data_IF_535441642376
#
_entry.id   IF_535441642376
#
_cell.length_a   1.000
_cell.length_b   1.000
_cell.length_c   1.000
_cell.angle_alpha   90.00
_cell.angle_beta   90.00
_cell.angle_gamma   90.00
#
_symmetry.space_group_name_H-M   'P 1'
#
loop_
_entity.id
_entity.type
_entity.pdbx_description
1 polymer ?
#
# COMPACT_ATOMS: atom_id res chain seq x y z
N UNK A 1 -36.47 29.21 -43.34
CA UNK A 1 -35.73 27.60 -42.97
C UNK A 1 -34.56 28.10 -41.81
N UNK A 2 -34.34 27.33 -40.94
CA UNK A 2 -32.81 27.21 -39.79
C UNK A 2 -33.39 28.10 -38.25
N UNK A 3 -34.01 27.24 -37.50
CA UNK A 3 -33.73 27.31 -36.55
C UNK A 3 -35.07 26.50 -35.19
N UNK A 4 -34.83 25.20 -36.20
CA UNK A 4 -35.86 24.25 -35.75
C UNK A 4 -34.97 22.66 -35.27
N UNK A 5 -33.72 22.89 -35.70
CA UNK A 5 -32.18 21.21 -35.71
C UNK A 5 -31.37 21.43 -34.52
N UNK A 6 -31.45 22.39 -33.67
CA UNK A 6 -30.68 22.03 -32.57
C UNK A 6 -31.63 21.88 -31.18
N UNK A 7 -32.83 21.93 -30.87
CA UNK A 7 -33.27 21.60 -29.80
C UNK A 7 -32.62 19.84 -30.01
N UNK A 8 -33.33 19.08 -30.57
CA UNK A 8 -32.88 17.79 -30.36
C UNK A 8 -31.79 17.15 -30.10
N UNK A 9 -30.69 18.17 -30.34
CA UNK A 9 -29.17 17.14 -30.06
C UNK A 9 -28.84 17.67 -28.64
N UNK A 10 -29.36 18.36 -27.90
CA UNK A 10 -29.50 18.74 -26.32
C UNK A 10 -30.06 17.77 -25.96
N UNK A 11 -31.26 17.45 -26.22
CA UNK A 11 -31.90 16.64 -25.03
C UNK A 11 -31.26 14.96 -25.06
N UNK A 12 -30.69 14.45 -26.18
CA UNK A 12 -30.18 13.74 -26.42
C UNK A 12 -28.74 13.45 -25.84
N UNK A 13 -28.08 14.77 -25.66
CA UNK A 13 -26.97 14.55 -24.58
C UNK A 13 -27.53 14.61 -23.27
N UNK A 14 -28.32 15.14 -23.27
CA UNK A 14 -28.55 15.80 -21.60
C UNK A 14 -29.19 14.04 -20.70
N UNK A 15 -30.51 13.39 -21.97
CA UNK A 15 -30.75 12.10 -21.41
C UNK A 15 -29.70 10.81 -21.80
N UNK A 16 -28.29 10.64 -22.56
CA UNK A 16 -27.25 10.03 -22.16
C UNK A 16 -26.23 10.45 -20.68
N UNK A 17 -26.21 11.38 -20.65
CA UNK A 17 -25.45 12.11 -19.46
C UNK A 17 -25.90 11.74 -18.20
N UNK A 18 -27.21 11.49 -18.01
CA UNK A 18 -28.28 11.29 -17.01
C UNK A 18 -28.29 10.01 -17.11
N UNK A 19 -28.31 9.08 -17.98
CA UNK A 19 -28.70 7.50 -18.00
C UNK A 19 -27.34 6.84 -17.59
N UNK A 20 -26.04 6.99 -17.95
CA UNK A 20 -24.91 6.43 -17.74
C UNK A 20 -24.03 6.72 -16.17
N UNK A 21 -24.56 7.71 -15.28
CA UNK A 21 -23.57 7.94 -14.04
C UNK A 21 -24.38 8.00 -13.10
N UNK A 22 -25.57 7.07 -12.93
CA UNK A 22 -26.82 7.46 -11.94
C UNK A 22 -26.40 6.04 -11.05
N UNK A 23 -25.87 4.85 -11.44
CA UNK A 23 -26.13 3.46 -10.51
C UNK A 23 -26.19 3.18 -9.06
N UNK A 24 -25.65 3.93 -8.11
CA UNK A 24 -24.82 2.93 -7.01
C UNK A 24 -25.75 3.55 -5.41
N UNK A 25 -26.38 5.39 -5.70
CA UNK A 25 -27.06 6.00 -5.19
C UNK A 25 -28.65 6.04 -5.79
N UNK A 26 -28.76 6.40 -6.57
CA UNK A 26 -30.10 5.52 -6.95
C UNK A 26 -30.44 4.45 -7.58
N UNK A 27 -29.73 3.53 -7.69
CA UNK A 27 -29.87 1.98 -7.80
C UNK A 27 -30.33 1.46 -6.51
N UNK A 28 -30.58 2.61 -5.10
CA UNK A 28 -30.48 1.76 -3.81
C UNK A 28 -31.47 2.66 -3.09
N UNK A 29 -32.64 3.50 -4.55
CA UNK A 29 -33.84 4.23 -4.46
C UNK A 29 -33.85 5.51 -3.19
N UNK A 30 -32.62 5.87 -2.67
CA UNK A 30 -32.75 7.11 -1.60
C UNK A 30 -32.43 8.65 -2.21
N UNK A 31 -32.70 9.57 -1.79
CA UNK A 31 -32.91 10.72 -1.60
C UNK A 31 -31.46 11.29 -1.71
N UNK A 32 -31.01 11.63 -2.13
CA UNK A 32 -29.37 12.11 -1.72
C UNK A 32 -29.69 13.52 -0.77
N UNK A 33 -30.79 14.43 -0.52
CA UNK A 33 -30.78 15.65 0.78
C UNK A 33 -31.06 13.78 2.20
N UNK A 34 -32.28 13.18 1.77
CA UNK A 34 -32.00 11.87 3.13
C UNK A 34 -30.89 11.75 3.44
N UNK A 35 -29.71 10.76 2.52
CA UNK A 35 -28.74 10.32 2.39
C UNK A 35 -27.62 11.21 3.28
N UNK A 36 -27.26 12.92 2.66
CA UNK A 36 -26.68 13.96 3.77
C UNK A 36 -27.03 14.37 4.91
N UNK A 37 -28.54 14.24 5.45
CA UNK A 37 -29.01 14.52 6.32
C UNK A 37 -28.37 13.48 7.43
N UNK A 38 -28.68 12.13 7.02
CA UNK A 38 -28.07 11.12 7.66
C UNK A 38 -26.57 11.01 8.29
N UNK A 39 -25.98 11.61 7.20
CA UNK A 39 -24.32 11.81 7.12
C UNK A 39 -24.15 12.66 8.44
N UNK A 40 -24.83 13.95 8.21
CA UNK A 40 -24.21 14.94 8.97
C UNK A 40 -24.67 15.09 10.63
N UNK A 41 -25.85 14.45 10.73
CA UNK A 41 -26.29 13.81 11.81
C UNK A 41 -25.10 12.93 13.04
N UNK A 42 -24.89 11.90 12.01
CA UNK A 42 -23.64 10.66 11.81
C UNK A 42 -22.49 11.59 12.91
N UNK A 43 -22.14 12.31 12.18
CA UNK A 43 -20.51 13.11 11.90
C UNK A 43 -20.79 13.64 13.24
N UNK A 44 -21.56 14.35 13.81
CA UNK A 44 -22.03 14.87 14.49
C UNK A 44 -21.90 14.11 16.30
N UNK A 45 -22.41 12.89 15.89
CA UNK A 45 -22.29 11.61 16.79
C UNK A 45 -21.09 11.03 16.90
N UNK A 46 -20.63 10.95 15.42
CA UNK A 46 -18.98 10.39 16.15
C UNK A 46 -18.05 11.32 16.50
N UNK A 47 -17.92 12.48 16.23
CA UNK A 47 -17.67 13.94 16.84
C UNK A 47 -17.69 14.21 18.67
N UNK A 48 -18.42 13.65 18.77
CA UNK A 48 -18.77 13.32 20.26
C UNK A 48 -18.36 12.51 20.94
N UNK A 49 -18.33 11.15 20.17
CA UNK A 49 -17.98 10.00 20.63
C UNK A 49 -16.18 10.39 21.14
N UNK A 50 -15.49 10.76 19.84
CA UNK A 50 -14.58 11.02 19.58
C UNK A 50 -13.79 11.73 20.67
N UNK A 51 -14.57 12.89 21.08
CA UNK A 51 -14.39 14.43 21.63
C UNK A 51 -14.33 13.58 23.52
N UNK A 52 -14.93 12.08 23.43
CA UNK A 52 -15.33 11.95 25.17
C UNK A 52 -16.62 12.52 25.32
N UNK A 53 -16.97 13.20 25.09
CA UNK A 53 -18.39 14.25 25.16
C UNK A 53 -19.72 13.07 25.35
N UNK A 54 -19.83 12.12 24.56
CA UNK A 54 -20.72 10.79 24.40
C UNK A 54 -19.87 9.73 24.49
N UNK A 55 -20.53 8.89 25.53
CA UNK A 55 -20.43 7.42 25.35
C UNK A 55 -20.81 6.87 23.55
N UNK A 56 -19.63 5.64 23.36
CA UNK A 56 -20.01 5.19 22.79
C UNK A 56 -20.56 3.67 23.35
N UNK A 57 -21.30 3.06 22.60
CA UNK A 57 -22.33 1.28 23.03
C UNK A 57 -22.61 0.49 22.17
N UNK A 58 -21.87 -0.48 21.98
CA UNK A 58 -21.80 -1.15 20.95
C UNK A 58 -23.25 -2.30 20.26
N UNK A 59 -23.48 -1.84 22.05
CA UNK A 59 -24.53 -3.09 21.89
C UNK A 59 -26.16 -1.70 21.13
N UNK A 60 -25.79 -0.88 20.89
CA UNK A 60 -26.72 0.58 20.89
C UNK A 60 -26.59 0.08 19.39
N UNK A 61 -28.24 0.13 18.85
CA UNK A 61 -28.40 -0.04 17.85
C UNK A 61 -28.51 1.33 16.76
N UNK A 62 -28.89 2.45 17.74
CA UNK A 62 -28.90 4.11 16.71
C UNK A 62 -27.13 4.43 16.67
N UNK A 63 -26.17 3.64 17.30
CA UNK A 63 -24.75 3.78 17.47
C UNK A 63 -24.33 3.20 15.96
N UNK A 64 -24.73 1.76 16.11
CA UNK A 64 -24.45 1.25 14.88
C UNK A 64 -24.96 1.94 13.33
N UNK A 65 -25.99 2.23 13.39
CA UNK A 65 -26.81 3.03 12.25
C UNK A 65 -26.28 4.45 11.98
N UNK A 66 -25.54 5.08 13.16
CA UNK A 66 -24.75 6.13 12.99
C UNK A 66 -23.34 6.06 12.31
N UNK A 67 -23.00 4.87 12.64
CA UNK A 67 -21.47 4.61 11.73
C UNK A 67 -21.66 4.07 10.96
N UNK A 68 -22.92 3.58 10.52
CA UNK A 68 -23.20 2.66 8.93
C UNK A 68 -23.59 4.11 8.10
N UNK A 69 -23.96 4.78 8.74
CA UNK A 69 -24.40 5.76 7.70
C UNK A 69 -23.09 6.72 7.45
N UNK A 70 -22.62 7.11 8.34
CA UNK A 70 -20.74 8.05 8.53
C UNK A 70 -20.02 6.96 7.45
N UNK A 71 -19.73 5.93 7.61
CA UNK A 71 -18.75 5.04 6.68
C UNK A 71 -19.45 5.26 5.16
N UNK A 72 -21.10 4.43 5.35
CA UNK A 72 -21.28 4.72 3.54
C UNK A 72 -21.15 5.87 3.00
N UNK A 73 -21.69 6.97 3.59
CA UNK A 73 -20.72 8.33 3.06
C UNK A 73 -19.51 8.43 3.11
N UNK A 74 -18.91 8.34 3.92
CA UNK A 74 -16.90 8.11 3.18
C UNK A 74 -16.48 7.37 2.14
N UNK A 75 -17.25 6.11 2.13
CA UNK A 75 -17.16 5.17 0.57
C UNK A 75 -18.12 5.71 -0.48
N UNK A 76 -19.70 6.26 -0.50
CA UNK A 76 -19.77 6.82 -1.39
C UNK A 76 -19.81 8.24 -2.04
N UNK A 77 -19.88 8.95 -0.91
CA UNK A 77 -20.10 10.16 -1.18
C UNK A 77 -19.25 11.26 -1.91
N UNK A 78 -18.00 10.69 -1.83
CA UNK A 78 -17.00 11.02 -2.79
C UNK A 78 -17.17 10.91 -4.17
N UNK A 79 -18.28 9.61 -4.50
CA UNK A 79 -18.34 9.35 -5.81
C UNK A 79 -19.45 10.02 -6.10
N UNK A 80 -20.37 10.90 -5.55
CA UNK A 80 -21.56 11.89 -5.77
C UNK A 80 -21.29 13.34 -5.52
N UNK A 81 -20.01 13.46 -5.90
CA UNK A 81 -19.52 15.09 -5.53
C UNK A 81 -20.01 16.15 -6.34
N UNK A 82 -20.25 15.97 -7.38
CA UNK A 82 -21.08 16.94 -8.50
C UNK A 82 -22.69 17.26 -8.41
N UNK A 83 -23.06 16.60 -7.85
CA UNK A 83 -24.51 16.38 -7.46
C UNK A 83 -25.15 16.90 -6.10
N UNK A 84 -24.27 16.36 -4.94
CA UNK A 84 -24.43 16.27 -3.11
C UNK A 84 -24.60 17.74 -2.68
N UNK A 85 -24.15 18.66 -3.54
CA UNK A 85 -23.58 20.24 -2.52
C UNK A 85 -24.87 21.44 -3.59
N UNK A 86 -25.35 21.92 -2.50
CA UNK A 86 -26.07 23.18 -2.97
C UNK A 86 -24.49 23.88 -2.20
N UNK A 87 -24.60 24.67 -4.33
CA UNK A 87 -23.86 25.78 -4.51
C UNK A 87 -23.72 26.75 -2.94
N UNK A 88 -24.40 26.73 -2.26
CA UNK A 88 -24.42 27.60 -1.10
C UNK A 88 -23.65 27.02 0.44
N UNK A 89 -23.02 25.71 0.27
CA UNK A 89 -22.26 25.21 1.60
C UNK A 89 -20.66 25.33 1.94
N UNK A 90 -20.61 26.00 1.72
CA UNK A 90 -18.63 26.46 1.96
C UNK A 90 -17.93 26.08 3.10
N UNK A 91 -18.54 25.13 4.18
CA UNK A 91 -17.71 24.07 4.28
C UNK A 91 -17.56 22.91 3.53
N UNK A 92 -18.40 23.07 2.84
CA UNK A 92 -18.71 21.17 1.98
C UNK A 92 -17.37 21.12 1.34
N UNK A 93 -16.99 22.43 0.54
CA UNK A 93 -15.41 22.51 -0.56
C UNK A 93 -14.45 22.22 0.47
N UNK A 94 -14.16 22.08 2.07
CA UNK A 94 -13.10 21.92 3.17
C UNK A 94 -13.68 19.89 3.36
N UNK A 95 -14.62 19.55 2.98
CA UNK A 95 -14.92 18.55 3.06
C UNK A 95 -15.24 17.42 1.98
N UNK A 96 -14.97 18.30 0.98
CA UNK A 96 -15.12 17.98 -0.85
C UNK A 96 -13.51 17.38 -0.90
N UNK A 97 -12.82 18.21 -0.43
CA UNK A 97 -11.35 17.79 -0.31
C UNK A 97 -11.26 16.83 0.98
N UNK A 98 -11.62 15.39 0.87
CA UNK A 98 -10.94 14.43 1.76
C UNK A 98 -9.69 14.01 0.57
N UNK A 99 -8.25 15.10 0.78
CA UNK A 99 -6.98 14.76 0.39
C UNK A 99 -6.97 13.54 1.62
N UNK A 100 -5.61 12.45 1.16
CA UNK A 100 -5.62 11.37 2.01
C UNK A 100 -5.12 11.82 3.87
N UNK A 101 -5.02 13.16 3.92
CA UNK A 101 -5.39 13.52 4.96
C UNK A 101 -6.34 13.80 6.25
N UNK A 102 -7.54 13.97 5.56
CA UNK A 102 -8.76 14.58 6.00
C UNK A 102 -9.03 13.46 6.34
N UNK A 103 -8.82 11.97 6.38
CA UNK A 103 -9.46 10.59 6.61
C UNK A 103 -8.57 10.12 7.63
N UNK A 104 -6.91 10.57 7.38
CA UNK A 104 -6.07 10.03 8.28
C UNK A 104 -6.01 11.15 9.50
N UNK A 105 -7.23 12.39 9.41
CA UNK A 105 -7.22 13.44 10.83
C UNK A 105 -8.27 12.62 11.62
N UNK A 106 -9.63 11.92 10.96
CA UNK A 106 -10.31 10.90 11.49
C UNK A 106 -9.97 9.93 12.18
N UNK A 107 -8.84 9.33 11.14
CA UNK A 107 -8.46 8.29 12.53
C UNK A 107 -7.44 8.64 13.02
N UNK A 108 -6.71 9.81 13.38
CA UNK A 108 -6.15 10.11 14.46
C UNK A 108 -6.95 10.54 15.28
N UNK A 109 -7.87 10.92 15.11
CA UNK A 109 -9.09 11.33 16.09
C UNK A 109 -9.55 10.28 16.37
N UNK A 110 -10.14 9.24 16.15
CA UNK A 110 -10.29 7.76 16.63
C UNK A 110 -8.90 7.02 17.52
N UNK A 111 -8.23 7.45 17.14
CA UNK A 111 -7.22 7.27 17.90
C UNK A 111 -6.56 7.87 18.73
N UNK A 112 -6.76 9.27 19.27
CA UNK A 112 -7.01 9.82 20.22
C UNK A 112 -7.91 9.05 20.93
N UNK A 113 -9.25 8.73 20.84
CA UNK A 113 -10.30 8.45 21.19
C UNK A 113 -9.92 7.13 21.63
N UNK A 114 -8.86 6.49 21.64
CA UNK A 114 -8.29 4.74 22.45
C UNK A 114 -8.37 4.94 23.90
N UNK A 115 -8.16 6.73 24.41
CA UNK A 115 -7.81 6.89 25.57
C UNK A 115 -9.20 6.43 26.27
N UNK A 116 -9.95 6.77 25.83
CA UNK A 116 -11.54 6.35 26.47
C UNK A 116 -11.82 5.11 26.59
N UNK A 117 -13.00 4.22 27.23
CA UNK A 117 -13.28 3.44 27.95
C UNK A 117 -14.03 2.90 26.41
N UNK A 118 -14.59 2.81 25.42
CA UNK A 118 -14.56 2.48 24.11
C UNK A 118 -14.28 2.89 22.84
N UNK A 119 -13.23 3.10 23.16
CA UNK A 119 -12.50 3.75 22.04
C UNK A 119 -11.87 3.08 20.97
N UNK A 120 -11.58 1.59 21.71
CA UNK A 120 -11.38 0.20 21.05
C UNK A 120 -12.88 0.00 19.86
N UNK A 121 -13.97 -0.21 20.62
CA UNK A 121 -14.83 -0.75 20.00
C UNK A 121 -15.50 0.18 19.06
N UNK A 122 -15.06 1.23 19.35
CA UNK A 122 -15.72 2.64 18.22
C UNK A 122 -14.21 2.52 17.05
N UNK A 123 -13.34 2.56 17.00
CA UNK A 123 -12.54 2.36 16.25
C UNK A 123 -12.78 0.86 15.31
N UNK A 124 -13.05 -0.14 15.67
CA UNK A 124 -13.38 -1.31 15.21
C UNK A 124 -14.69 -1.67 14.32
N UNK A 125 -15.57 -0.66 14.94
CA UNK A 125 -17.60 -0.91 14.86
C UNK A 125 -16.97 0.16 12.62
N UNK A 126 -15.99 1.42 12.98
CA UNK A 126 -15.69 2.10 11.98
C UNK A 126 -14.87 1.52 11.02
N UNK A 127 -14.23 0.75 11.27
CA UNK A 127 -13.04 -0.01 10.37
C UNK A 127 -13.81 -1.14 9.38
N UNK A 128 -14.91 -1.85 10.44
CA UNK A 128 -15.67 -2.68 10.26
C UNK A 128 -16.65 -1.94 8.88
N UNK A 129 -17.29 -0.88 9.33
CA UNK A 129 -18.02 -0.14 7.97
C UNK A 129 -17.48 0.09 6.53
N UNK A 130 -16.45 0.72 6.74
CA UNK A 130 -15.62 1.00 6.17
C UNK A 130 -15.69 0.34 4.99
N UNK A 131 -15.05 -1.18 5.42
CA UNK A 131 -14.41 -2.35 5.01
C UNK A 131 -15.62 -2.90 4.05
N UNK A 132 -17.36 -3.33 4.81
CA UNK A 132 -18.40 -3.29 4.20
C UNK A 132 -18.79 -2.55 2.89
N UNK A 133 -18.95 -1.18 3.25
CA UNK A 133 -19.27 -0.39 2.49
C UNK A 133 -18.52 -0.37 1.30
N UNK A 134 -16.99 -0.38 1.31
CA UNK A 134 -16.08 -0.67 0.58
C UNK A 134 -16.53 -2.08 -0.69
N UNK A 135 -16.47 -3.05 -0.07
CA UNK A 135 -16.67 -3.85 -0.42
C UNK A 135 -17.97 -4.36 -1.40
N UNK A 136 -18.97 -3.48 -1.08
CA UNK A 136 -20.10 -3.82 -1.59
C UNK A 136 -19.85 -3.23 -2.57
N UNK A 137 -19.41 -2.00 -2.90
CA UNK A 137 -18.99 -0.71 -3.74
C UNK A 137 -18.46 -1.91 -4.89
N UNK A 138 -17.35 -1.98 -4.71
CA UNK A 138 -16.39 -2.54 -5.12
C UNK A 138 -16.87 -4.11 -6.24
N UNK A 139 -17.50 -5.13 -5.44
CA UNK A 139 -18.17 -5.49 -5.84
C UNK A 139 -18.94 -5.33 -7.06
N UNK A 140 -19.83 -4.92 -6.85
CA UNK A 140 -21.33 -4.11 -7.75
C UNK A 140 -21.42 -2.98 -8.76
N UNK A 141 -20.57 -2.33 -8.53
CA UNK A 141 -20.51 -1.13 -9.27
C UNK A 141 -19.46 -1.64 -10.00
N UNK A 142 -19.95 -1.33 -11.75
CA UNK A 142 -18.57 -0.99 -12.97
C UNK A 142 -18.39 -0.13 -13.37
N UNK A 143 -19.02 0.97 -12.56
CA UNK A 143 -18.43 2.69 -12.70
C UNK A 143 -16.68 2.62 -12.22
N UNK A 144 -15.78 2.78 -13.03
CA UNK A 144 -14.70 3.11 -12.69
C UNK A 144 -14.41 4.19 -11.77
N UNK A 145 -15.08 5.35 -11.76
CA UNK A 145 -14.50 6.27 -10.61
C UNK A 145 -15.33 6.44 -9.46
N UNK A 146 -15.98 5.89 -9.09
CA UNK A 146 -16.91 4.91 -8.36
C UNK A 146 -15.86 3.55 -7.11
N UNK A 147 -15.37 2.99 -8.46
CA UNK A 147 -14.83 1.78 -7.57
C UNK A 147 -13.25 2.52 -7.59
N UNK A 148 -12.78 3.48 -7.77
CA UNK A 148 -11.84 4.43 -7.88
C UNK A 148 -11.94 4.90 -5.87
N UNK A 149 -12.40 5.84 -6.00
CA UNK A 149 -13.57 6.30 -4.63
C UNK A 149 -13.31 5.33 -3.55
N UNK A 150 -14.15 4.41 -4.01
CA UNK A 150 -14.24 3.13 -2.68
C UNK A 150 -12.63 2.71 -2.36
N UNK A 151 -12.11 2.65 -3.59
CA UNK A 151 -10.90 1.96 -3.42
C UNK A 151 -9.85 3.13 -2.11
N UNK A 152 -9.86 4.45 -2.28
CA UNK A 152 -9.38 5.21 -1.81
C UNK A 152 -9.51 5.10 -0.17
N UNK A 153 -10.31 4.55 0.46
CA UNK A 153 -10.47 4.94 1.65
C UNK A 153 -9.88 3.29 2.39
N UNK A 154 -9.40 2.15 1.57
CA UNK A 154 -8.69 0.76 2.26
C UNK A 154 -7.41 1.37 2.76
N UNK A 155 -6.33 1.92 1.96
CA UNK A 155 -5.39 2.27 2.73
C UNK A 155 -5.82 2.78 4.29
N UNK A 156 -6.82 3.43 4.44
CA UNK A 156 -7.17 4.02 6.08
C UNK A 156 -7.43 2.96 7.11
N UNK A 157 -8.24 2.07 6.67
CA UNK A 157 -8.47 0.68 7.18
C UNK A 157 -6.94 0.20 7.23
N UNK A 158 -5.88 0.13 6.68
CA UNK A 158 -4.65 -0.93 6.34
C UNK A 158 -4.10 0.24 8.33
N UNK A 159 -3.86 1.09 8.09
CA UNK A 159 -3.31 2.12 8.99
C UNK A 159 -3.72 1.75 10.42
N UNK A 160 -5.13 2.56 10.24
CA UNK A 160 -5.90 1.87 11.53
C UNK A 160 -5.71 0.64 12.30
N UNK A 161 -5.60 -0.59 11.38
CA UNK A 161 -4.97 -1.76 12.38
C UNK A 161 -3.77 -1.34 12.65
N UNK A 162 -2.28 -0.54 12.60
CA UNK A 162 -1.46 -0.71 12.91
C UNK A 162 -1.14 0.62 13.79
N UNK A 163 -2.57 1.31 14.57
CA UNK A 163 -2.09 2.52 14.97
C UNK A 163 -1.69 2.60 16.75
N UNK A 164 -0.24 2.84 16.96
CA UNK A 164 0.08 2.97 17.98
C UNK A 164 -0.41 4.09 18.34
N UNK A 165 -1.17 4.03 19.97
CA UNK A 165 -1.18 4.97 20.75
C UNK A 165 -0.02 4.61 22.32
N UNK A 166 -0.13 6.00 22.94
CA UNK A 166 1.60 6.17 24.06
C UNK A 166 1.52 5.16 24.75
N UNK A 167 2.57 4.80 25.53
CA UNK A 167 2.66 3.84 26.65
C UNK A 167 2.78 2.45 26.03
N UNK A 168 2.66 2.02 24.78
CA UNK A 168 2.38 0.61 24.40
C UNK A 168 1.42 -0.46 25.70
N UNK A 169 0.29 0.43 25.65
CA UNK A 169 -1.18 -0.15 26.31
C UNK A 169 -1.94 -1.00 25.86
N UNK A 170 -2.38 0.00 24.78
CA UNK A 170 -3.73 -0.39 24.50
C UNK A 170 -3.34 -0.97 22.83
N UNK A 171 -2.57 -1.45 22.08
CA UNK A 171 -2.70 -2.35 21.03
C UNK A 171 -2.49 -3.40 20.93
N UNK A 172 -2.80 -4.43 22.59
CA UNK A 172 -3.10 -5.68 22.69
C UNK A 172 -4.26 -5.98 22.50
N UNK A 173 -5.34 -6.37 21.72
CA UNK A 173 -6.80 -6.95 21.55
C UNK A 173 -7.69 -5.86 21.59
N UNK A 174 -7.90 -5.35 20.54
CA UNK A 174 -8.98 -5.16 19.19
C UNK A 174 -9.15 -6.32 19.11
N UNK A 175 -9.98 -7.17 20.22
CA UNK A 175 -11.14 -8.60 19.73
C UNK A 175 -11.99 -8.20 18.08
N UNK A 176 -11.00 -8.34 17.15
CA UNK A 176 -12.05 -8.46 15.98
C UNK A 176 -11.03 -7.55 14.37
N UNK A 177 -9.89 -7.01 15.11
CA UNK A 177 -9.09 -6.69 14.08
C UNK A 177 -8.82 -7.49 13.02
N UNK A 178 -8.62 -9.11 13.57
CA UNK A 178 -7.76 -9.98 12.44
C UNK A 178 -9.09 -10.29 11.44
N UNK A 179 -10.47 -10.18 11.85
CA UNK A 179 -11.39 -10.01 10.77
C UNK A 179 -11.65 -9.13 9.91
N UNK A 180 -11.16 -7.55 10.75
CA UNK A 180 -11.24 -7.09 9.56
C UNK A 180 -9.83 -6.77 8.43
N UNK A 181 -8.81 -7.46 9.26
CA UNK A 181 -7.29 -7.89 8.05
C UNK A 181 -7.40 -8.92 7.08
N UNK A 182 -8.19 -9.87 7.81
CA UNK A 182 -8.72 -11.01 6.82
C UNK A 182 -9.58 -10.55 5.45
N UNK A 183 -10.71 -9.89 6.09
CA UNK A 183 -11.53 -9.40 5.15
C UNK A 183 -10.82 -8.23 4.15
N UNK A 184 -9.77 -7.35 4.71
CA UNK A 184 -9.22 -6.82 3.78
C UNK A 184 -8.27 -7.54 2.51
N UNK A 185 -7.62 -8.51 3.46
CA UNK A 185 -6.57 -9.49 2.30
C UNK A 185 -7.41 -10.03 0.72
N UNK A 186 -9.34 -10.54 1.55
CA UNK A 186 -9.69 -11.68 1.21
C UNK A 186 -10.71 -10.39 0.08
N UNK A 187 -10.57 -8.93 0.36
CA UNK A 187 -11.54 -7.94 -0.40
C UNK A 187 -10.22 -8.04 -2.01
N UNK A 188 -8.61 -7.62 -1.18
CA UNK A 188 -7.55 -7.23 -2.21
C UNK A 188 -7.38 -8.83 -3.07
N UNK A 189 -7.64 -9.93 -2.74
CA UNK A 189 -7.01 -11.42 -3.31
C UNK A 189 -8.26 -11.14 -5.10
N UNK A 190 -9.65 -10.65 -4.53
CA UNK A 190 -10.57 -10.88 -5.37
C UNK A 190 -10.30 -9.22 -6.47
N UNK A 191 -9.74 -8.29 -5.77
CA UNK A 191 -9.87 -7.43 -6.73
C UNK A 191 -8.31 -7.24 -7.23
N UNK A 192 -7.16 -7.53 -7.25
CA UNK A 192 -6.12 -7.95 -7.74
C UNK A 192 -6.09 -8.92 -8.69
N UNK A 193 -6.58 -10.18 -8.21
CA UNK A 193 -6.84 -11.30 -9.25
C UNK A 193 -7.24 -11.19 -10.27
N UNK A 194 -8.51 -9.79 -10.74
CA UNK A 194 -9.47 -9.56 -11.51
C UNK A 194 -8.31 -8.60 -12.08
N UNK A 195 -8.37 -7.39 -11.54
CA UNK A 195 -7.52 -6.17 -12.06
C UNK A 195 -5.75 -7.11 -13.06
N UNK A 196 -5.26 -7.88 -12.35
CA UNK A 196 -3.88 -8.57 -13.27
C UNK A 196 -4.23 -10.12 -13.71
N UNK A 197 -6.08 -9.93 -14.24
CA UNK A 197 -5.78 -10.92 -15.32
C UNK A 197 -6.02 -10.36 -16.68
N UNK A 198 -6.26 -9.00 -16.65
CA UNK A 198 -6.64 -8.31 -17.56
C UNK A 198 -7.28 -7.78 -18.48
N UNK A 199 -8.79 -7.35 -17.66
CA UNK A 199 -10.07 -7.00 -18.39
C UNK A 199 -11.18 -7.18 -17.34
N UNK A 200 -12.00 -5.57 -17.75
CA UNK A 200 -11.24 -4.43 -17.53
C UNK A 200 -10.23 -4.03 -16.71
N UNK A 201 -9.34 -3.47 -17.22
CA UNK A 201 -8.20 -2.90 -16.44
C UNK A 201 -8.61 -1.60 -14.98
N UNK A 202 -9.06 -2.06 -14.13
CA UNK A 202 -9.04 -1.62 -12.63
C UNK A 202 -8.25 -0.78 -12.17
N UNK A 203 -6.96 -0.25 -12.76
CA UNK A 203 -5.47 0.32 -12.38
C UNK A 203 -5.91 0.74 -11.24
N UNK A 204 -6.86 1.80 -11.39
CA UNK A 204 -7.08 3.00 -10.10
C UNK A 204 -7.11 1.88 -8.87
N UNK A 205 -8.11 1.41 -9.07
CA UNK A 205 -8.72 0.63 -7.74
C UNK A 205 -7.39 -0.58 -7.31
N UNK A 206 -6.66 -0.89 -8.12
CA UNK A 206 -5.55 -2.55 -7.79
C UNK A 206 -4.60 -1.09 -7.07
N UNK A 207 -4.44 -0.40 -7.41
CA UNK A 207 -2.99 1.30 -6.89
C UNK A 207 -3.16 1.29 -5.68
N UNK A 208 -4.48 1.50 -5.24
CA UNK A 208 -5.21 1.76 -3.72
C UNK A 208 -5.42 0.60 -3.09
N UNK A 209 -5.60 -0.51 -3.69
CA UNK A 209 -5.91 -1.78 -2.91
C UNK A 209 -4.25 -2.38 -2.53
N UNK A 210 -2.99 -2.39 -3.21
CA UNK A 210 -1.64 -2.16 -3.19
C UNK A 210 -1.11 -1.39 -2.17
N UNK A 211 -1.93 -0.28 -1.90
CA UNK A 211 -1.17 0.59 -1.05
C UNK A 211 -1.76 0.12 0.43
N UNK A 212 -2.96 -0.31 0.55
CA UNK A 212 -3.65 -0.52 1.62
C UNK A 212 -3.06 -1.86 2.01
N UNK A 213 -2.70 -2.99 1.58
CA UNK A 213 -1.64 -4.27 1.53
C UNK A 213 -0.47 -3.50 2.65
N UNK A 214 0.03 -2.60 1.60
CA UNK A 214 1.41 -2.32 2.39
C UNK A 214 0.89 -1.55 3.76
N UNK A 215 0.52 -0.95 3.75
CA UNK A 215 0.10 -0.12 5.15
C UNK A 215 -0.53 -1.30 6.31
N UNK A 216 -1.06 -2.41 6.08
CA UNK A 216 -1.78 -3.32 6.50
C UNK A 216 -0.28 -4.30 6.89
N UNK A 217 0.58 -4.57 6.10
CA UNK A 217 1.69 -5.48 6.33
C UNK A 217 2.68 -4.80 7.45
N UNK A 218 2.52 -3.56 6.85
CA UNK A 218 3.05 -2.73 7.80
C UNK A 218 3.25 -2.30 9.36
N UNK A 219 1.85 -2.55 9.28
CA UNK A 219 1.13 -1.75 10.73
C UNK A 219 1.28 -3.60 11.55
N UNK A 220 1.04 -5.12 10.85
CA UNK A 220 0.93 -5.97 11.38
C UNK A 220 2.52 -6.00 11.70
N UNK A 221 3.65 -5.94 11.06
CA UNK A 221 4.86 -5.83 11.23
C UNK A 221 5.29 -5.00 12.42
N UNK A 222 5.03 -3.70 12.67
CA UNK A 222 5.14 -2.95 14.08
C UNK A 222 4.42 -3.19 15.25
N UNK A 223 3.43 -4.68 15.21
CA UNK A 223 2.57 -4.86 16.62
C UNK A 223 2.92 -6.12 16.97
N UNK A 224 3.67 -6.79 16.41
CA UNK A 224 4.66 -8.05 16.68
C UNK A 224 5.08 -7.95 17.81
N UNK A 225 6.38 -6.86 17.51
CA UNK A 225 7.46 -6.94 19.12
C UNK A 225 7.30 -6.61 20.21
N UNK A 226 5.93 -6.47 20.59
CA UNK A 226 5.16 -6.02 22.02
C UNK A 226 4.71 -6.67 22.78
N UNK A 227 4.57 -8.07 22.23
CA UNK A 227 3.48 -8.65 22.89
C UNK A 227 4.47 -9.60 23.80
N UNK A 228 3.81 -9.69 25.11
CA UNK A 228 4.53 -10.71 26.47
C UNK A 228 4.65 -11.95 25.72
N UNK A 229 5.33 -13.06 26.39
CA UNK A 229 5.61 -14.36 26.24
C UNK A 229 4.19 -14.81 26.44
N UNK A 230 3.42 -14.26 27.00
CA UNK A 230 2.08 -14.74 27.16
C UNK A 230 0.88 -14.99 26.24
N UNK A 231 1.12 -13.67 25.37
CA UNK A 231 0.38 -13.26 24.69
C UNK A 231 0.94 -13.95 23.21
N UNK A 232 2.00 -13.88 22.83
CA UNK A 232 2.58 -14.69 21.79
C UNK A 232 1.99 -16.32 21.77
N UNK A 233 1.53 -16.53 23.19
CA UNK A 233 1.18 -18.17 22.74
C UNK A 233 -0.21 -18.21 22.76
N UNK A 234 -1.29 -16.80 22.90
CA UNK A 234 -2.74 -17.45 23.06
C UNK A 234 -3.50 -16.02 21.85
N UNK A 235 -2.63 -15.24 21.12
CA UNK A 235 -3.32 -14.80 20.45
C UNK A 235 -3.35 -14.88 19.04
N UNK A 236 -4.36 -15.04 18.23
CA UNK A 236 -4.46 -15.20 16.92
C UNK A 236 -3.14 -14.35 16.54
N UNK A 237 -2.28 -15.05 15.55
CA UNK A 237 -0.89 -14.47 15.45
C UNK A 237 -0.97 -13.56 14.47
N UNK A 238 -1.94 -14.35 13.28
CA UNK A 238 -1.52 -14.05 11.75
C UNK A 238 -2.92 -13.99 11.37
N UNK A 239 -2.80 -13.41 10.01
CA UNK A 239 -3.81 -13.21 9.22
C UNK A 239 -3.76 -14.82 8.70
N UNK A 240 -5.03 -15.43 8.06
CA UNK A 240 -5.34 -16.70 7.38
C UNK A 240 -4.48 -16.87 6.76
N UNK A 241 -3.28 -18.13 7.18
CA UNK A 241 -2.51 -18.24 6.29
C UNK A 241 -2.60 -18.05 4.65
N UNK A 242 -3.50 -19.20 4.26
CA UNK A 242 -4.13 -19.71 3.12
C UNK A 242 -4.57 -18.50 2.34
N UNK A 243 -4.95 -17.14 3.18
CA UNK A 243 -5.25 -15.62 2.11
C UNK A 243 -4.35 -14.87 2.15
N UNK A 244 -3.26 -14.86 3.24
CA UNK A 244 -1.98 -14.28 2.77
C UNK A 244 -1.15 -15.21 1.48
N UNK A 245 -1.08 -16.20 1.74
CA UNK A 245 -0.04 -16.91 0.74
C UNK A 245 -0.97 -16.60 -0.58
N UNK A 246 -1.99 -16.60 -0.47
CA UNK A 246 -2.70 -16.28 -2.12
C UNK A 246 -2.81 -15.28 -2.49
N UNK A 247 -2.11 -14.09 -1.41
CA UNK A 247 -1.95 -12.56 -1.58
C UNK A 247 -0.48 -11.90 -2.52
N UNK A 248 0.19 -13.00 -1.73
CA UNK A 248 1.61 -12.67 -1.97
C UNK A 248 1.98 -13.38 -3.16
N UNK A 249 1.13 -14.59 -3.36
CA UNK A 249 1.47 -15.49 -4.63
C UNK A 249 0.98 -14.10 -5.95
N UNK A 250 -0.40 -13.62 -5.74
CA UNK A 250 -1.16 -12.54 -6.68
C UNK A 250 0.03 -11.42 -6.93
N UNK A 251 0.69 -11.12 -5.70
CA UNK A 251 1.79 -10.00 -6.06
C UNK A 251 2.90 -10.52 -6.33
N UNK A 252 3.43 -11.64 -6.28
CA UNK A 252 4.75 -12.38 -7.03
C UNK A 252 4.68 -12.58 -8.23
N UNK A 253 3.32 -13.28 -8.82
CA UNK A 253 3.07 -13.47 -10.25
C UNK A 253 3.31 -12.08 -10.77
N UNK A 254 2.70 -10.76 -10.71
CA UNK A 254 2.23 -9.57 -11.11
C UNK A 254 3.67 -9.37 -11.49
N UNK A 255 4.42 -9.07 -10.37
CA UNK A 255 6.06 -8.46 -10.63
C UNK A 255 6.53 -9.01 -11.48
N UNK A 256 6.49 -10.46 -11.74
CA UNK A 256 7.68 -11.12 -12.64
C UNK A 256 7.11 -11.40 -13.73
N UNK A 257 5.50 -11.14 -14.31
CA UNK A 257 5.00 -10.93 -15.48
C UNK A 257 5.82 -9.88 -16.18
N UNK A 258 6.24 -10.13 -17.60
CA UNK A 258 6.48 -9.56 -18.41
C UNK A 258 5.39 -9.45 -19.11
N UNK A 259 4.96 -7.65 -19.20
CA UNK A 259 4.06 -7.35 -19.62
C UNK A 259 3.64 -7.20 -21.16
N UNK A 260 2.64 -7.90 -21.80
CA UNK A 260 2.67 -7.83 -23.45
C UNK A 260 2.33 -6.06 -24.10
N UNK A 261 3.06 -5.52 -23.92
CA UNK A 261 2.41 -4.28 -24.52
C UNK A 261 3.16 -4.32 -26.26
N UNK A 262 1.53 -3.64 -26.49
CA UNK A 262 1.96 -3.68 -28.69
C UNK A 262 2.85 -2.65 -28.51
N UNK A 263 3.40 -3.08 -29.72
CA UNK A 263 4.50 -2.48 -30.35
C UNK A 263 4.00 -0.83 -30.69
N UNK A 264 4.89 0.13 -29.94
CA UNK A 264 3.88 1.64 -30.01
C UNK A 264 3.40 1.93 -28.91
N UNK A 265 3.64 1.11 -27.95
CA UNK A 265 3.05 1.26 -26.49
C UNK A 265 3.11 2.86 -26.22
N UNK A 266 2.28 3.70 -25.56
CA UNK A 266 2.25 5.14 -25.46
C UNK A 266 3.30 5.35 -23.75
N UNK A 267 3.88 6.10 -23.77
CA UNK A 267 4.90 6.22 -22.91
C UNK A 267 4.09 6.36 -21.28
N UNK A 268 2.71 6.93 -21.37
CA UNK A 268 2.09 6.93 -20.22
C UNK A 268 1.53 5.26 -19.81
N UNK A 269 1.47 4.60 -21.15
CA UNK A 269 0.47 3.08 -20.30
C UNK A 269 2.16 2.54 -19.68
N UNK A 270 3.42 2.33 -20.10
CA UNK A 270 4.34 2.06 -19.94
C UNK A 270 4.64 2.40 -18.17
N UNK A 271 4.94 4.16 -17.99
CA UNK A 271 4.72 4.54 -16.50
C UNK A 271 3.78 3.89 -16.01
N UNK A 272 2.75 3.77 -16.11
CA UNK A 272 1.35 3.23 -15.43
C UNK A 272 1.46 2.09 -14.35
N UNK A 273 2.00 1.35 -16.03
CA UNK A 273 2.30 -0.39 -15.39
C UNK A 273 3.43 -0.39 -14.30
N UNK A 274 4.78 0.57 -14.38
CA UNK A 274 5.53 0.53 -13.17
C UNK A 274 4.99 1.35 -12.34
N UNK A 275 4.20 2.26 -12.35
CA UNK A 275 3.93 2.71 -11.10
C UNK A 275 3.40 1.69 -10.04
N UNK A 276 2.23 0.87 -10.78
CA UNK A 276 1.17 -0.37 -10.13
C UNK A 276 2.49 -1.39 -9.33
N UNK A 277 3.18 -1.76 -10.63
CA UNK A 277 4.41 -2.66 -10.42
C UNK A 277 5.39 -2.56 -8.69
N UNK A 278 5.51 -1.20 -8.81
CA UNK A 278 6.73 -0.12 -7.83
C UNK A 278 5.64 -0.72 -6.47
N UNK A 279 4.22 -0.30 -6.68
CA UNK A 279 3.47 -0.07 -5.58
C UNK A 279 3.39 -1.96 -5.10
N UNK A 280 3.62 -2.64 -6.19
CA UNK A 280 3.61 -4.53 -5.75
C UNK A 280 4.56 -4.55 -5.16
N UNK A 281 5.44 -4.45 -5.45
CA UNK A 281 7.19 -4.54 -4.70
C UNK A 281 6.90 -4.18 -3.17
N UNK A 282 6.09 -2.40 -2.76
CA UNK A 282 6.27 -1.86 -1.84
C UNK A 282 5.49 -2.95 -0.76
N UNK A 283 4.05 -3.52 -1.11
CA UNK A 283 3.21 -4.04 -0.58
C UNK A 283 3.80 -5.36 -0.40
N UNK A 284 4.44 -6.05 -1.51
CA UNK A 284 5.21 -8.02 -1.20
C UNK A 284 6.46 -7.40 -0.02
N UNK A 285 7.19 -6.42 0.02
CA UNK A 285 8.01 -5.65 0.80
C UNK A 285 7.88 -5.82 2.08
N UNK A 286 6.40 -4.91 2.14
CA UNK A 286 6.33 -4.40 3.63
C UNK A 286 6.02 -5.66 4.38
N UNK A 287 5.43 -7.06 3.77
CA UNK A 287 5.34 -8.25 4.39
C UNK A 287 6.07 -8.99 5.21
N UNK A 288 7.55 -8.62 4.69
CA UNK A 288 8.64 -8.88 5.48
C UNK A 288 9.00 -10.48 6.00
N UNK A 289 8.38 -11.16 5.54
CA UNK A 289 8.57 -13.01 5.37
C UNK A 289 9.72 -13.17 4.36
N UNK A 290 10.06 -14.17 4.54
CA UNK A 290 11.07 -14.67 3.38
C UNK A 290 10.59 -15.79 2.86
N UNK A 291 9.27 -16.53 3.10
CA UNK A 291 8.34 -17.65 2.83
C UNK A 291 7.56 -17.42 3.40
N UNK A 292 5.85 -17.92 2.52
CA UNK A 292 4.93 -18.36 2.99
C UNK A 292 4.48 -19.32 2.08
N UNK A 293 4.01 -20.76 2.66
CA UNK A 293 3.73 -21.99 2.25
C UNK A 293 4.82 -22.35 0.92
N UNK A 294 4.04 -21.85 -0.30
CA UNK A 294 5.16 -22.18 -2.08
C UNK A 294 5.24 -20.90 -2.62
N UNK A 295 4.73 -19.83 -1.95
CA UNK A 295 5.62 -18.23 -2.37
C UNK A 295 6.96 -17.72 -1.76
N UNK A 296 7.95 -17.20 -2.55
CA UNK A 296 8.83 -16.69 -1.53
C UNK A 296 8.66 -15.33 -1.99
N UNK A 297 8.77 -14.50 -1.24
CA UNK A 297 8.24 -13.59 -1.55
C UNK A 297 9.82 -12.73 -1.40
N UNK A 298 10.99 -13.05 -1.10
CA UNK A 298 12.06 -12.33 -0.75
C UNK A 298 13.01 -13.43 -1.94
N UNK A 299 12.57 -14.09 -2.61
CA UNK A 299 13.08 -14.11 -3.94
C UNK A 299 13.10 -14.19 -4.80
N UNK A 300 11.40 -13.01 -5.06
CA UNK A 300 10.88 -12.38 -6.07
C UNK A 300 11.63 -10.78 -5.79
N UNK A 301 11.87 -10.25 -4.44
CA UNK A 301 12.64 -9.38 -4.65
C UNK A 301 14.11 -9.34 -4.86
N UNK A 302 14.49 -10.80 -4.49
CA UNK A 302 15.68 -10.58 -5.35
C UNK A 302 15.73 -10.64 -6.76
N UNK A 303 15.08 -11.33 -7.42
CA UNK A 303 14.70 -11.30 -8.63
C UNK A 303 15.07 -9.82 -9.20
N UNK A 304 13.79 -8.84 -8.54
CA UNK A 304 13.52 -7.27 -8.94
C UNK A 304 15.08 -7.04 -9.49
N UNK A 305 15.83 -6.88 -7.89
CA UNK A 305 17.46 -6.43 -7.57
C UNK A 305 18.99 -6.69 -8.66
N UNK A 306 18.30 -8.14 -9.12
CA UNK A 306 19.30 -8.53 -10.13
C UNK A 306 19.09 -8.58 -11.46
N UNK A 307 17.73 -8.30 -11.66
CA UNK A 307 17.57 -8.15 -13.23
C UNK A 307 18.19 -6.70 -14.23
N UNK A 308 19.23 -7.64 -15.18
CA UNK A 308 19.31 -5.99 -15.98
C UNK A 308 18.88 -5.27 -16.51
N UNK A 309 19.20 -3.81 -15.92
CA UNK A 309 18.22 -2.88 -16.11
C UNK A 309 18.24 -2.34 -18.13
N UNK A 310 19.21 -2.87 -18.15
CA UNK A 310 18.71 -2.94 -19.89
C UNK A 310 18.24 -4.22 -20.58
N UNK A 311 17.12 -3.95 -21.14
CA UNK A 311 15.78 -4.81 -21.56
C UNK A 311 15.73 -4.45 -23.24
N UNK A 312 15.61 -5.26 -23.77
CA UNK A 312 15.27 -4.82 -25.60
C UNK A 312 13.84 -4.61 -25.05
N UNK A 313 12.65 -4.60 -24.63
CA UNK A 313 11.74 -4.36 -23.91
C UNK A 313 11.56 -3.34 -22.73
N UNK A 314 11.39 -2.05 -22.47
CA UNK A 314 11.48 -1.16 -21.23
C UNK A 314 10.98 -1.62 -20.14
N UNK A 315 9.23 -2.18 -20.92
CA UNK A 315 8.52 -3.13 -19.71
C UNK A 315 9.14 -3.74 -19.04
N UNK A 316 9.82 -4.77 -19.41
CA UNK A 316 10.98 -5.53 -19.04
C UNK A 316 11.99 -5.26 -17.70
N UNK A 317 12.12 -4.18 -18.35
CA UNK A 317 13.53 -3.51 -17.27
C UNK A 317 13.01 -3.33 -16.17
N UNK A 318 13.17 -3.46 -14.05
CA UNK A 318 13.10 -2.52 -13.56
C UNK A 318 13.71 -1.35 -13.38
N UNK A 319 12.84 -0.30 -13.21
CA UNK A 319 13.22 0.99 -12.75
C UNK A 319 13.86 1.31 -11.44
N UNK A 320 15.15 1.77 -11.41
CA UNK A 320 15.61 2.09 -10.48
C UNK A 320 14.91 2.36 -9.31
N UNK A 321 14.08 2.87 -9.23
CA UNK A 321 13.27 3.20 -7.60
C UNK A 321 12.56 1.89 -7.79
N UNK A 322 12.20 0.96 -8.32
CA UNK A 322 11.68 -0.46 -8.09
C UNK A 322 12.69 -1.25 -7.41
N UNK A 323 13.87 -1.50 -8.03
CA UNK A 323 15.29 -1.88 -7.35
C UNK A 323 15.28 -1.37 -5.97
N UNK A 324 14.98 0.08 -5.65
CA UNK A 324 15.61 0.63 -4.84
C UNK A 324 14.33 -0.07 -3.18
N UNK A 325 13.37 -0.08 -4.18
CA UNK A 325 12.18 -0.68 -3.09
C UNK A 325 12.16 -2.16 -2.86
N UNK A 326 13.00 -2.79 -3.82
CA UNK A 326 12.99 -4.31 -3.88
C UNK A 326 13.95 -4.59 -2.45
N UNK A 327 15.07 -3.86 -3.16
CA UNK A 327 16.29 -3.45 -1.38
C UNK A 327 15.76 -3.31 -0.05
N UNK A 328 15.06 -2.20 -0.20
CA UNK A 328 14.33 -2.08 0.96
C UNK A 328 13.87 -3.03 1.69
N UNK A 329 12.84 -4.20 0.89
CA UNK A 329 12.13 -5.22 1.24
C UNK A 329 13.21 -6.39 1.51
N UNK A 330 14.33 -6.49 1.11
CA UNK A 330 15.24 -7.35 1.21
C UNK A 330 16.19 -7.17 2.47
N UNK A 331 16.43 -5.87 2.88
CA UNK A 331 16.94 -5.72 4.06
C UNK A 331 16.09 -5.79 5.23
N UNK A 332 14.53 -5.41 5.04
CA UNK A 332 13.47 -5.64 6.12
C UNK A 332 13.18 -6.91 6.08
N UNK A 333 13.58 -8.32 5.32
CA UNK A 333 13.25 -9.40 5.41
C UNK A 333 13.66 -9.96 6.41
N UNK A 334 13.32 -10.80 7.63
CA UNK A 334 13.14 -11.36 8.66
C UNK A 334 13.66 -12.92 8.62
N UNK A 335 14.87 -13.09 8.96
CA UNK A 335 15.85 -14.07 8.78
C UNK A 335 15.17 -15.42 9.44
N UNK A 336 15.08 -16.21 8.82
CA UNK A 336 14.54 -17.32 8.87
C UNK A 336 15.23 -18.40 8.65
N UNK A 337 15.51 -19.93 9.31
CA UNK A 337 16.29 -20.82 9.27
C UNK A 337 17.12 -21.18 7.90
N UNK A 338 16.25 -21.43 6.75
CA UNK A 338 16.60 -21.55 5.21
C UNK A 338 16.63 -20.34 4.78
N UNK A 339 16.73 -19.44 5.45
CA UNK A 339 17.19 -18.45 4.57
C UNK A 339 18.46 -17.73 4.64
N UNK A 340 19.31 -17.68 3.57
CA UNK A 340 20.61 -17.04 3.57
C UNK A 340 20.60 -15.50 3.23
N UNK A 341 20.66 -14.80 4.42
CA UNK A 341 20.89 -13.42 4.98
C UNK A 341 22.06 -12.84 4.36
N UNK A 342 22.97 -14.07 4.37
CA UNK A 342 24.36 -13.64 3.34
C UNK A 342 24.34 -13.50 2.18
N UNK A 343 23.87 -14.00 1.66
CA UNK A 343 23.52 -13.84 0.02
C UNK A 343 22.91 -12.41 -0.14
N UNK A 344 21.88 -12.90 0.85
CA UNK A 344 20.73 -11.48 0.33
C UNK A 344 21.10 -9.88 0.76
N UNK A 345 22.68 -9.91 1.72
CA UNK A 345 23.27 -9.11 2.16
C UNK A 345 24.44 -8.77 1.06
N UNK A 346 24.73 -9.32 0.35
CA UNK A 346 25.66 -9.39 -1.10
C UNK A 346 24.59 -8.71 -2.27
N UNK A 347 23.42 -9.18 -2.36
CA UNK A 347 22.48 -8.94 -3.29
C UNK A 347 22.17 -7.39 -3.32
N UNK A 348 22.29 -7.19 -2.15
CA UNK A 348 22.08 -5.29 -1.48
C UNK A 348 23.26 -4.56 -1.53
N UNK A 349 24.33 -5.35 -1.44
CA UNK A 349 25.79 -4.15 -1.54
C UNK A 349 25.73 -4.32 -3.10
N UNK A 350 25.34 -5.22 -3.93
CA UNK A 350 25.97 -4.92 -5.44
C UNK A 350 24.89 -4.03 -5.76
N UNK A 351 23.95 -4.10 -5.73
CA UNK A 351 22.88 -3.18 -6.14
C UNK A 351 23.03 -1.26 -5.19
N UNK A 352 23.83 -1.47 -4.28
CA UNK A 352 23.97 0.21 -3.52
C UNK A 352 25.40 0.58 -4.19
N UNK A 353 26.06 -0.24 -4.71
CA UNK A 353 27.48 -0.42 -5.47
C UNK A 353 26.73 0.73 -7.08
N UNK A 354 26.37 0.08 -7.67
CA UNK A 354 25.60 0.58 -8.90
C UNK A 354 24.75 1.55 -8.78
N UNK A 355 24.47 1.77 -7.60
CA UNK A 355 23.39 2.82 -7.54
C UNK A 355 24.17 4.39 -6.99
N UNK A 356 25.22 3.93 -6.05
CA UNK A 356 26.35 4.93 -5.92
C UNK A 356 26.90 5.77 -7.18
N UNK A 357 27.35 4.43 -7.93
CA UNK A 357 28.39 4.91 -9.63
C UNK A 357 27.21 5.68 -10.25
N UNK A 358 25.41 5.41 -10.30
CA UNK A 358 24.98 5.89 -11.10
C UNK A 358 24.88 7.36 -10.50
N UNK A 359 24.41 7.92 -9.33
CA UNK A 359 24.43 9.35 -8.55
C UNK A 359 25.50 10.07 -8.60
N UNK A 360 26.87 9.29 -8.49
CA UNK A 360 28.34 9.95 -9.20
C UNK A 360 28.01 10.49 -10.78
N UNK A 361 27.73 9.27 -11.71
CA UNK A 361 27.82 9.75 -13.07
C UNK A 361 27.04 11.17 -13.19
N UNK A 362 25.68 10.73 -12.47
CA UNK A 362 24.85 11.97 -12.87
C UNK A 362 24.96 13.74 -11.92
N UNK A 363 25.44 13.13 -11.14
CA UNK A 363 25.85 14.43 -10.14
C UNK A 363 27.08 14.74 -11.56
N UNK A 364 28.16 14.11 -11.81
CA UNK A 364 29.47 15.13 -12.54
C UNK A 364 28.46 15.67 -13.75
N UNK A 365 27.65 14.92 -14.61
CA UNK A 365 27.13 15.26 -15.60
C UNK A 365 25.88 16.26 -15.23
N UNK A 366 25.44 16.43 -13.85
CA UNK A 366 24.64 18.10 -13.94
C UNK A 366 23.44 17.39 -13.83
N UNK A 367 22.78 15.94 -14.19
CA UNK A 367 21.59 15.41 -14.12
C UNK A 367 21.04 15.18 -12.73
N UNK A 368 21.62 15.20 -11.83
CA UNK A 368 21.01 14.95 -10.98
C UNK A 368 19.28 15.35 -10.14
N UNK A 369 18.80 16.26 -11.08
CA UNK A 369 17.22 16.80 -11.05
C UNK A 369 16.14 15.62 -11.91
N UNK A 370 16.84 14.47 -12.72
CA UNK A 370 16.08 13.41 -13.30
C UNK A 370 15.03 12.59 -12.05
N UNK A 371 16.43 11.93 -11.04
CA UNK A 371 15.71 11.36 -10.14
C UNK A 371 15.88 11.76 -8.23
N UNK A 372 15.14 11.00 -7.78
CA UNK A 372 15.18 11.56 -6.44
C UNK A 372 16.05 11.12 -5.54
N UNK A 373 17.17 10.70 -5.71
CA UNK A 373 18.02 9.86 -5.03
C UNK A 373 18.57 10.68 -3.36
N UNK A 374 18.65 11.70 -3.39
CA UNK A 374 18.63 11.87 -1.73
C UNK A 374 16.75 11.65 -0.89
N UNK A 375 16.45 11.22 -1.46
CA UNK A 375 14.84 10.86 -0.81
C UNK A 375 15.12 8.91 -1.00
N UNK A 376 15.78 8.83 -2.27
CA UNK A 376 15.68 7.21 -1.89
C UNK A 376 16.82 6.50 -0.76
N UNK A 377 17.68 7.57 -0.57
CA UNK A 377 19.12 7.07 0.10
C UNK A 377 18.60 7.49 1.79
N UNK A 378 17.78 8.24 1.98
CA UNK A 378 17.16 8.45 3.12
C UNK A 378 16.08 7.31 3.51
N UNK A 379 14.90 6.86 2.68
CA UNK A 379 14.42 5.39 2.68
C UNK A 379 15.51 3.88 2.98
N UNK A 380 16.78 4.17 2.20
CA UNK A 380 17.52 2.61 2.46
C UNK A 380 18.25 2.69 3.62
N UNK A 381 18.60 4.28 4.26
CA UNK A 381 19.70 4.64 5.29
C UNK A 381 18.72 4.02 6.23
N UNK A 382 17.47 4.37 6.48
CA UNK A 382 16.84 4.32 7.49
C UNK A 382 16.23 2.44 7.44
N UNK A 383 15.96 1.80 6.15
CA UNK A 383 15.86 0.04 6.28
C UNK A 383 17.29 -0.28 6.62
N UNK A 384 18.04 0.13 6.56
CA UNK A 384 19.33 -0.77 6.87
C UNK A 384 20.00 -0.85 8.34
N UNK A 385 18.86 0.30 8.97
CA UNK A 385 19.44 0.28 10.99
C UNK A 385 18.98 -1.00 11.35
N UNK A 386 18.52 -1.92 11.13
CA UNK A 386 18.50 -2.96 12.27
C UNK A 386 19.83 -4.04 11.84
N UNK A 387 19.80 -3.90 10.90
CA UNK A 387 21.34 -4.73 10.15
C UNK A 387 22.29 -4.22 11.02
N UNK A 388 22.78 -2.81 11.81
CA UNK A 388 23.95 -2.36 11.68
C UNK A 388 23.87 -3.08 13.29
N UNK A 389 22.92 -3.68 13.82
CA UNK A 389 22.91 -4.61 15.24
C UNK A 389 22.69 -5.86 14.82
N UNK A 390 22.64 -6.59 13.57
CA UNK A 390 23.03 -7.65 13.29
C UNK A 390 23.75 -8.65 13.75
N UNK A 391 23.93 -9.91 14.19
CA UNK A 391 24.68 -10.95 14.68
C UNK A 391 25.74 -11.63 14.13
N UNK A 392 25.68 -10.53 12.44
CA UNK A 392 25.87 -11.12 11.20
C UNK A 392 27.18 -10.68 10.87
N UNK A 393 28.38 -10.63 11.11
CA UNK A 393 29.39 -10.00 10.77
C UNK A 393 29.56 -8.98 9.20
N UNK A 394 28.87 -10.09 8.70
CA UNK A 394 28.97 -9.47 7.01
C UNK A 394 27.79 -8.61 7.12
N UNK A 395 26.82 -8.79 7.16
CA UNK A 395 25.69 -7.90 7.38
C UNK A 395 25.94 -6.61 7.93
N UNK A 396 26.22 -6.75 9.02
CA UNK A 396 26.48 -5.73 10.17
C UNK A 396 27.25 -4.58 9.38
N UNK A 397 28.51 -5.29 9.23
CA UNK A 397 29.64 -4.22 8.01
C UNK A 397 29.34 -3.64 7.17
N UNK A 398 28.16 -4.29 5.94
CA UNK A 398 27.66 -4.24 4.57
C UNK A 398 26.81 -2.56 5.20
N UNK A 399 26.11 -2.95 6.23
CA UNK A 399 25.27 -1.68 6.70
C UNK A 399 25.84 -0.37 7.24
N UNK A 400 26.91 -0.76 7.99
CA UNK A 400 27.60 0.63 8.49
C UNK A 400 28.43 1.30 7.25
N UNK A 401 28.94 0.51 6.33
CA UNK A 401 29.60 1.26 5.22
C UNK A 401 28.44 1.91 4.13
N UNK A 402 27.42 1.12 3.85
CA UNK A 402 26.40 1.67 3.25
C UNK A 402 25.96 2.61 4.08
N UNK A 403 25.48 2.83 5.01
CA UNK A 403 24.86 4.31 5.73
C UNK A 403 25.44 5.27 5.57
N UNK A 404 26.98 5.15 5.50
CA UNK A 404 28.08 6.44 5.95
C UNK A 404 27.35 6.77 4.30
N UNK A 405 28.02 6.14 3.23
CA UNK A 405 27.39 6.66 1.79
C UNK A 405 26.12 7.01 1.51
N UNK A 406 25.27 6.67 1.90
CA UNK A 406 24.03 7.13 1.82
C UNK A 406 23.29 8.49 2.58
N UNK A 407 24.35 8.48 3.76
CA UNK A 407 24.47 9.70 4.78
C UNK A 407 24.68 11.10 3.50
N UNK A 408 25.99 10.73 2.86
CA UNK A 408 26.40 11.84 2.17
C UNK A 408 26.05 12.02 0.71
N UNK A 409 25.08 10.96 0.25
CA UNK A 409 24.09 11.04 -1.31
C UNK A 409 22.70 12.04 -0.64
N UNK A 410 22.56 11.57 0.81
CA UNK A 410 21.36 12.66 1.35
C UNK A 410 21.90 14.27 0.89
N UNK A 411 22.98 14.38 1.69
CA UNK A 411 23.13 15.80 1.52
C UNK A 411 23.91 16.48 0.08
N UNK A 412 23.62 15.64 -0.53
CA UNK A 412 24.30 15.48 -2.49
C UNK A 412 25.76 15.87 -2.25
N UNK A 413 26.56 15.45 -1.57
CA UNK A 413 27.45 14.72 -1.72
C UNK A 413 28.23 13.90 -2.76
N UNK A 414 28.94 14.18 -3.87
CA UNK A 414 29.07 13.96 -5.34
C UNK A 414 30.67 12.82 -4.60
N UNK A 415 31.22 13.37 -4.21
CA UNK A 415 32.25 12.20 -3.43
C UNK A 415 32.02 11.31 -3.02
N UNK A 416 30.91 10.65 -2.58
CA UNK A 416 30.24 9.68 -1.86
C UNK A 416 30.46 8.40 -2.67
N UNK A 417 31.38 7.81 -2.85
CA UNK A 417 32.05 6.28 -3.28
C UNK A 417 31.83 5.22 -2.75
N UNK A 418 31.38 3.94 -2.96
CA UNK A 418 31.54 2.74 -2.29
C UNK A 418 32.01 1.35 -3.00
N UNK A 419 33.03 1.27 -2.35
CA UNK A 419 33.85 0.45 -2.74
C UNK A 419 33.15 -1.47 -2.68
N UNK A 420 32.54 -1.62 -3.22
CA UNK A 420 32.08 -3.37 -3.00
C UNK A 420 32.98 -4.30 -2.66
N UNK A 421 34.32 -4.53 -3.35
CA UNK A 421 35.45 -5.41 -3.65
C UNK A 421 35.58 -6.44 -2.72
N UNK A 422 35.31 -5.91 -1.24
CA UNK A 422 36.09 -6.93 -0.37
C UNK A 422 34.27 -7.59 0.35
N UNK A 423 33.15 -7.36 0.11
CA UNK A 423 31.79 -7.27 0.17
C UNK A 423 30.98 -8.57 -0.59
N UNK A 424 31.64 -8.33 -1.71
CA UNK A 424 31.05 -9.34 -3.29
C UNK A 424 32.10 -10.47 -3.29
N UNK A 425 33.36 -10.57 -3.03
CA UNK A 425 34.07 -11.37 -2.56
C UNK A 425 33.85 -13.09 -1.89
N UNK A 426 33.20 -12.72 -1.36
CA UNK A 426 32.33 -13.58 -0.59
C UNK A 426 31.11 -14.55 -1.40
N UNK A 427 30.41 -13.33 -2.10
CA UNK A 427 29.10 -14.73 -2.83
C UNK A 427 29.42 -15.29 -3.86
N UNK A 428 29.05 -16.43 -3.84
CA UNK A 428 29.33 -17.78 -4.84
C UNK A 428 28.47 -17.82 -5.71
N UNK A 429 28.45 -17.87 -6.80
CA UNK A 429 27.78 -18.01 -8.02
C UNK A 429 26.88 -19.33 -8.20
N UNK A 430 26.58 -20.18 -6.91
CA UNK A 430 26.18 -20.86 -6.80
C UNK A 430 25.55 -20.91 -5.11
N UNK A 431 25.38 -20.12 -4.50
CA UNK A 431 24.50 -19.25 -3.59
C UNK A 431 23.23 -19.69 -3.69
N UNK A 432 22.49 -20.43 -2.38
CA UNK A 432 20.71 -20.07 -2.71
C UNK A 432 20.64 -19.12 -2.28
N UNK A 433 19.58 -18.59 -2.54
CA UNK A 433 18.57 -17.48 -1.41
C UNK A 433 18.00 -18.55 -0.18
N UNK A 434 17.47 -19.64 -0.80
CA UNK A 434 16.94 -20.44 0.09
C UNK A 434 17.84 -21.93 0.42
N UNK A 435 18.29 -22.43 1.46
CA UNK A 435 19.07 -23.96 1.42
C UNK A 435 18.62 -24.98 0.84
N UNK A 436 18.91 -25.67 0.21
CA UNK A 436 18.27 -27.09 -0.89
C UNK A 436 17.30 -26.60 -2.00
N UNK A 437 16.71 -25.14 -2.17
CA UNK A 437 15.49 -25.26 -3.21
C UNK A 437 16.39 -24.71 -4.39
N UNK A 438 16.39 -25.63 -5.23
CA UNK A 438 17.46 -25.28 -6.34
C UNK A 438 17.06 -24.07 -7.40
N UNK A 439 15.20 -23.55 -7.01
CA UNK A 439 14.95 -22.73 -8.05
C UNK A 439 14.87 -21.07 -7.31
N UNK A 440 15.73 -21.36 -6.04
CA UNK A 440 16.31 -20.14 -5.34
C UNK A 440 17.60 -19.85 -5.99
N UNK A 441 18.32 -20.34 -6.61
CA UNK A 441 19.55 -19.76 -6.89
C UNK A 441 19.33 -17.95 -7.93
N UNK A 442 19.98 -17.54 -7.50
CA UNK A 442 20.00 -16.20 -8.37
C UNK A 442 21.56 -15.87 -8.70
N UNK A 443 21.62 -15.73 -10.11
CA UNK A 443 22.32 -15.34 -11.04
C UNK A 443 22.36 -14.08 -11.19
N UNK A 444 23.94 -13.14 -10.30
CA UNK A 444 23.94 -11.83 -10.53
C UNK A 444 24.81 -11.70 -11.77
N UNK A 445 24.14 -10.79 -12.72
CA UNK A 445 24.70 -10.51 -14.18
C UNK A 445 26.40 -9.99 -13.94
N UNK A 446 27.15 -10.78 -14.54
CA UNK A 446 28.97 -10.09 -14.28
C UNK A 446 28.60 -8.56 -15.74
N UNK A 447 28.85 -7.56 -14.92
CA UNK A 447 29.47 -6.00 -15.14
C UNK A 447 29.98 -6.56 -16.36
#
# INVERSE_FOLDING_TARGET
MTLRHYAGACALLAGFISAVLLPSAMAQGEDLREFYGKYSKSRGLLGAWMAGSKDYEKANKEHQTSIDDYTRFVVLGNTYRARLVPKSDPTADKLLALPDESMRDVEKGMIKAFELPYGADLLLAYEQGLLKHSQSLLEKSTDQYARLNGSRVLPVIGLGLGSKTRDNKAVLELKGQFEVADGLVQLSNNLLSKAFAGTPRDDGAALYTLRSLKELYRSLATTAPLRTDREKRNAPTALKPDLEEKNLTILADFIEKSPAFLSGAASDEIQGFRLLRREAIRALAANGKAKLGKTSPALTLARVLTRPRAQANPADAFRLDEQVDAAIGLVQTKPEKDFNSNLAAGLVGHFLSEYLAQYGDRANNGELKSFPFAYHAARLNTALTDWTTSTNPSVKMLAQRAKTCLTAMEKRDASAQFQEAELLQNLRKDDLLFTGDAASKIEIAAN
#
